data_IF_258337328051
#
_entry.id   IF_258337328051
#
_cell.length_a   1.000
_cell.length_b   1.000
_cell.length_c   1.000
_cell.angle_alpha   90.00
_cell.angle_beta   90.00
_cell.angle_gamma   90.00
#
_symmetry.space_group_name_H-M   'P 1'
#
loop_
_entity.id
_entity.type
_entity.pdbx_description
1 polymer ?
#
# COMPACT_ATOMS: atom_id res chain seq x y z
N UNK A 1 -24.72 -16.80 -35.42
CA UNK A 1 -24.99 -15.22 -34.91
C UNK A 1 -24.34 -15.50 -33.18
N UNK A 2 -23.30 -14.95 -34.09
CA UNK A 2 -22.39 -14.53 -32.89
C UNK A 2 -22.65 -13.29 -31.86
N UNK A 3 -23.04 -13.76 -30.99
CA UNK A 3 -23.25 -12.18 -30.50
C UNK A 3 -22.01 -11.69 -29.65
N UNK A 4 -22.05 -10.88 -30.67
CA UNK A 4 -21.30 -9.37 -30.08
C UNK A 4 -21.67 -8.82 -28.50
N UNK A 5 -21.33 -9.25 -27.46
CA UNK A 5 -21.71 -8.56 -26.42
C UNK A 5 -20.90 -7.46 -26.04
N UNK A 6 -21.32 -5.98 -26.20
CA UNK A 6 -20.44 -5.11 -26.34
C UNK A 6 -19.97 -4.83 -24.78
N UNK A 7 -18.68 -4.85 -25.03
CA UNK A 7 -17.79 -4.33 -23.35
C UNK A 7 -18.13 -3.25 -22.67
N UNK A 8 -18.61 -3.67 -21.63
CA UNK A 8 -19.11 -2.55 -20.66
C UNK A 8 -18.31 -1.43 -20.54
N UNK A 9 -18.70 -0.28 -20.60
CA UNK A 9 -17.86 0.93 -20.73
C UNK A 9 -17.00 0.91 -19.43
N UNK A 10 -15.45 0.88 -19.66
CA UNK A 10 -14.83 1.27 -18.49
C UNK A 10 -15.09 2.02 -18.01
N UNK A 11 -15.86 2.50 -17.20
CA UNK A 11 -15.93 3.70 -16.13
C UNK A 11 -14.56 4.19 -15.70
N UNK A 12 -14.27 5.49 -16.21
CA UNK A 12 -12.93 6.15 -15.65
C UNK A 12 -13.10 6.14 -14.02
N UNK A 13 -11.50 5.87 -14.02
CA UNK A 13 -11.63 5.73 -11.62
C UNK A 13 -11.54 7.44 -12.18
N UNK A 14 -12.68 7.76 -10.36
CA UNK A 14 -12.57 8.60 -9.96
C UNK A 14 -11.63 9.33 -9.12
N UNK A 15 -10.98 10.60 -9.24
CA UNK A 15 -10.26 10.93 -8.33
C UNK A 15 -9.69 10.74 -7.03
N UNK A 16 -10.90 9.84 -6.16
CA UNK A 16 -10.83 9.11 -5.26
C UNK A 16 -9.87 7.37 -5.29
N UNK A 17 -10.57 7.50 -6.59
CA UNK A 17 -9.65 5.95 -6.78
C UNK A 17 -8.72 5.93 -6.94
N UNK A 18 -7.64 7.17 -7.33
CA UNK A 18 -6.42 7.17 -8.14
C UNK A 18 -5.87 7.20 -6.59
N UNK A 19 -6.08 7.93 -5.91
CA UNK A 19 -5.80 8.20 -4.33
C UNK A 19 -5.67 7.21 -3.54
N UNK A 20 -6.74 6.63 -3.43
CA UNK A 20 -6.67 5.07 -3.09
C UNK A 20 -5.72 4.09 -3.27
N UNK A 21 -5.72 3.94 -4.80
CA UNK A 21 -4.83 3.44 -5.60
C UNK A 21 -2.97 3.54 -5.44
N UNK A 22 -2.94 4.66 -5.21
CA UNK A 22 -1.32 5.28 -4.51
C UNK A 22 -1.51 5.28 -3.34
N UNK A 23 -2.04 4.81 -2.48
CA UNK A 23 -2.24 4.63 -0.90
C UNK A 23 -1.89 3.23 -1.07
N UNK A 24 -2.03 2.10 -1.69
CA UNK A 24 -2.20 0.71 -1.90
C UNK A 24 -0.19 0.43 -2.30
N UNK A 25 0.06 1.30 -3.35
CA UNK A 25 1.19 1.04 -4.05
C UNK A 25 2.39 1.65 -2.84
N UNK A 26 2.18 2.43 -2.23
CA UNK A 26 2.89 3.15 -1.22
C UNK A 26 2.78 1.65 0.04
N UNK A 27 1.86 1.01 0.52
CA UNK A 27 1.76 -0.29 1.04
C UNK A 27 2.19 -0.92 0.50
N UNK A 28 2.30 -1.56 -0.62
CA UNK A 28 3.46 -2.48 -1.47
C UNK A 28 4.81 -2.44 -1.42
N UNK A 29 5.29 -0.98 -1.94
CA UNK A 29 6.26 -0.41 -1.21
C UNK A 29 7.44 -0.61 -0.11
N UNK A 30 6.58 -0.04 0.85
CA UNK A 30 7.33 -0.23 2.20
C UNK A 30 7.02 -1.98 2.49
N UNK A 31 6.18 -3.11 1.92
CA UNK A 31 5.93 -4.27 2.26
C UNK A 31 7.50 -4.73 1.50
N UNK A 32 7.74 -4.32 0.40
CA UNK A 32 8.66 -4.88 -0.43
C UNK A 32 10.29 -4.35 0.39
N UNK A 33 10.30 -3.12 1.02
CA UNK A 33 11.85 -2.79 1.76
C UNK A 33 11.88 -3.04 3.37
N UNK A 34 10.56 -3.46 3.68
CA UNK A 34 10.62 -4.69 4.85
C UNK A 34 11.25 -5.75 4.94
N UNK A 35 10.83 -6.36 3.64
CA UNK A 35 11.32 -7.64 3.26
C UNK A 35 13.04 -7.94 3.13
N UNK A 36 13.21 -6.30 2.49
CA UNK A 36 15.05 -6.12 2.35
C UNK A 36 15.58 -5.93 3.23
N UNK A 37 15.15 -4.78 4.36
CA UNK A 37 15.46 -4.85 6.03
C UNK A 37 15.92 -6.21 6.52
N UNK A 38 14.96 -7.42 6.73
CA UNK A 38 14.81 -8.03 7.21
C UNK A 38 15.74 -9.21 6.57
N UNK A 39 16.07 -8.98 5.25
CA UNK A 39 17.56 -9.94 4.74
C UNK A 39 18.81 -9.53 5.26
N UNK A 40 18.84 -8.34 5.35
CA UNK A 40 19.78 -7.40 5.44
C UNK A 40 20.38 -7.64 6.67
N UNK A 41 19.32 -8.06 7.65
CA UNK A 41 19.92 -8.13 9.30
C UNK A 41 19.99 -9.26 9.05
N UNK A 42 19.48 -10.43 8.69
CA UNK A 42 20.17 -11.83 9.08
C UNK A 42 21.32 -12.23 7.97
N UNK A 43 21.36 -11.62 6.83
CA UNK A 43 22.35 -12.05 6.11
C UNK A 43 23.65 -11.09 5.86
N UNK A 44 23.72 -10.04 6.60
CA UNK A 44 24.47 -9.33 6.58
C UNK A 44 25.99 -9.47 7.63
N UNK A 45 27.00 -9.99 7.15
CA UNK A 45 28.19 -10.11 7.78
C UNK A 45 29.34 -8.53 8.40
N UNK A 46 28.46 -7.35 8.35
CA UNK A 46 28.99 -6.25 8.97
C UNK A 46 27.77 -6.17 10.07
N UNK A 47 27.81 -5.79 11.20
CA UNK A 47 27.28 -5.97 12.36
C UNK A 47 26.43 -4.22 12.39
N UNK A 48 27.51 -2.99 11.74
CA UNK A 48 26.60 -1.97 11.94
C UNK A 48 25.56 -1.88 10.62
N UNK A 49 25.88 -2.57 9.73
CA UNK A 49 24.65 -2.63 8.53
C UNK A 49 23.00 -3.83 9.23
N UNK A 50 23.38 -4.40 9.75
CA UNK A 50 22.06 -5.40 10.38
C UNK A 50 21.52 -4.25 11.72
N UNK A 51 22.11 -3.87 12.33
CA UNK A 51 21.66 -2.25 13.42
C UNK A 51 20.92 -1.62 12.72
N UNK A 52 21.87 -0.93 11.45
CA UNK A 52 20.77 0.21 10.77
C UNK A 52 19.66 -0.54 10.13
N UNK A 53 19.53 -1.77 9.44
CA UNK A 53 18.67 -2.09 8.89
C UNK A 53 17.42 -2.51 10.12
N UNK A 54 17.78 -2.97 11.38
CA UNK A 54 16.58 -2.87 12.59
C UNK A 54 16.26 -1.46 12.74
N UNK A 55 16.97 -0.61 12.85
CA UNK A 55 16.28 1.12 13.04
C UNK A 55 15.02 1.26 11.73
N UNK A 56 16.13 0.86 10.33
CA UNK A 56 14.97 1.18 9.21
C UNK A 56 13.89 0.33 9.14
N UNK A 57 13.80 -1.07 9.63
CA UNK A 57 12.51 -1.76 9.60
C UNK A 57 11.75 -1.01 10.66
N UNK A 58 12.13 -0.54 11.47
CA UNK A 58 11.51 0.17 12.87
C UNK A 58 10.53 1.48 12.21
N UNK A 59 11.20 2.23 11.17
CA UNK A 59 10.61 3.16 10.86
C UNK A 59 9.55 3.35 9.63
N UNK A 60 10.06 1.79 9.19
CA UNK A 60 9.33 1.35 7.42
C UNK A 60 7.89 1.08 8.43
N UNK A 61 8.00 -0.07 9.58
CA UNK A 61 6.75 -0.56 10.49
C UNK A 61 5.92 0.79 10.32
N UNK A 62 6.42 1.98 11.35
CA UNK A 62 5.71 3.07 11.85
C UNK A 62 4.77 3.84 10.50
N UNK A 63 5.30 3.54 9.47
CA UNK A 63 5.12 4.49 8.37
C UNK A 63 3.81 3.60 7.67
N UNK A 64 4.15 2.11 7.85
CA UNK A 64 3.41 1.54 7.23
C UNK A 64 2.04 1.18 8.29
N UNK A 65 1.83 1.22 9.43
CA UNK A 65 1.13 1.67 10.86
C UNK A 65 -0.20 2.76 9.76
N UNK A 66 0.66 3.54 9.63
CA UNK A 66 -0.05 5.03 8.68
C UNK A 66 -0.65 4.94 7.50
N UNK A 67 -0.37 4.12 6.62
CA UNK A 67 -0.62 3.88 5.00
C UNK A 67 -2.03 3.15 5.42
N UNK A 68 -1.67 1.98 5.96
CA UNK A 68 -3.10 1.07 6.73
C UNK A 68 -4.03 1.49 7.15
N UNK A 69 -3.87 2.59 7.71
CA UNK A 69 -4.95 3.43 9.05
C UNK A 69 -5.37 4.57 7.55
N UNK A 70 -4.68 5.08 7.19
CA UNK A 70 -5.16 6.02 5.37
C UNK A 70 -6.24 5.17 4.65
N UNK A 71 -5.70 4.07 4.48
CA UNK A 71 -5.88 3.13 3.61
C UNK A 71 -7.59 2.90 4.19
N UNK A 72 -7.77 2.61 5.42
CA UNK A 72 -8.77 1.71 5.92
C UNK A 72 -10.12 3.48 6.22
N UNK A 73 -9.46 4.15 6.29
CA UNK A 73 -10.07 5.47 6.39
C UNK A 73 -10.59 5.85 4.88
N UNK A 74 -10.00 5.50 4.23
CA UNK A 74 -10.42 5.76 2.44
C UNK A 74 -11.44 4.67 1.98
N UNK A 75 -11.18 3.65 2.60
CA UNK A 75 -12.12 2.29 2.10
C UNK A 75 -13.76 2.87 2.93
N UNK A 76 -13.58 3.69 4.19
CA UNK A 76 -14.42 3.99 4.94
C UNK A 76 -15.64 4.79 3.70
N UNK A 77 -15.22 5.91 3.74
CA UNK A 77 -15.54 6.79 2.66
C UNK A 77 -16.15 6.57 1.35
N UNK A 78 -15.65 5.35 0.95
CA UNK A 78 -16.11 4.16 -0.39
C UNK A 78 -17.40 3.81 -0.13
N UNK A 79 -17.65 3.42 0.91
CA UNK A 79 -18.75 2.48 1.61
C UNK A 79 -19.90 3.14 1.44
N UNK A 80 -20.85 2.60 0.22
CA UNK A 80 -22.77 3.31 0.36
C UNK A 80 -23.12 3.65 1.28
N UNK A 81 -23.55 4.80 1.56
CA UNK A 81 -24.29 5.22 2.43
C UNK A 81 -23.13 5.95 3.80
N UNK A 82 -21.53 5.96 3.73
CA UNK A 82 -20.87 6.68 4.28
C UNK A 82 -21.45 8.09 4.41
N UNK A 83 -21.76 8.67 5.56
CA UNK A 83 -22.08 9.85 5.60
C UNK A 83 -21.10 10.87 5.32
N UNK A 84 -20.99 11.64 4.37
CA UNK A 84 -20.03 12.93 3.65
C UNK A 84 -20.47 13.99 4.73
N UNK A 85 -20.28 14.30 5.78
CA UNK A 85 -20.31 15.44 6.82
C UNK A 85 -19.34 16.45 6.36
#
# INVERSE_FOLDING_TARGET
MSHDSPAAPTRAPLPDDHAYQALHAEREALERDLALAKARQNFSTEPGEAERARADEASMLMSLDRVLTRIRAAEYQRRPGARRW
#
